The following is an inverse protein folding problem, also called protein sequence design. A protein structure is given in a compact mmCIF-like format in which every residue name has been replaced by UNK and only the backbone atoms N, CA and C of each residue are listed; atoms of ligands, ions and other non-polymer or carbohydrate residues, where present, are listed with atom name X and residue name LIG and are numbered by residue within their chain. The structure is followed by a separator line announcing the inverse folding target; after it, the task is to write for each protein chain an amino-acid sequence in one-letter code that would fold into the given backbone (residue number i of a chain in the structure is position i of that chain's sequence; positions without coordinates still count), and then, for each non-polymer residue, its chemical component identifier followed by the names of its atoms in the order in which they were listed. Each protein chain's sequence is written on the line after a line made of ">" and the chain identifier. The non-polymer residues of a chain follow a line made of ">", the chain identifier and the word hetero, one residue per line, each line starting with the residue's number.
data_IF_366326152446
#
_entry.id   IF_366326152446
#
_cell.length_a   1.000
_cell.length_b   1.000
_cell.length_c   1.000
_cell.angle_alpha   90.00
_cell.angle_beta   90.00
_cell.angle_gamma   90.00
#
_symmetry.space_group_name_H-M   'P 1'
#
loop_
_entity.id
_entity.type
_entity.pdbx_description
1 polymer ?
#
# COMPACT_ATOMS: atom_id res chain seq x y z
N UNK A 1 -28.24 -0.83 25.10
CA UNK A 1 -27.28 -0.35 23.97
C UNK A 1 -28.02 -0.40 22.61
N UNK A 2 -28.04 0.86 21.82
CA UNK A 2 -28.46 0.70 20.15
C UNK A 2 -27.98 -0.13 19.41
N UNK A 3 -28.49 -0.91 18.55
CA UNK A 3 -28.22 -1.25 17.47
C UNK A 3 -27.15 0.13 16.49
N UNK A 4 -27.43 0.75 16.30
CA UNK A 4 -27.28 2.28 15.78
C UNK A 4 -25.88 2.42 16.14
N UNK A 5 -25.39 2.38 17.11
CA UNK A 5 -24.38 2.62 18.02
C UNK A 5 -23.35 1.53 17.65
N UNK A 6 -23.70 0.53 18.02
CA UNK A 6 -23.04 -0.78 17.55
C UNK A 6 -22.06 -0.97 15.77
N UNK A 7 -23.54 -0.44 15.00
CA UNK A 7 -23.25 -0.69 13.65
C UNK A 7 -22.23 0.41 13.32
N UNK A 8 -22.42 1.34 13.98
CA UNK A 8 -21.84 2.68 13.30
C UNK A 8 -20.20 2.99 14.20
N UNK A 9 -20.21 2.40 15.45
CA UNK A 9 -18.28 1.84 16.02
C UNK A 9 -17.78 0.82 14.99
N UNK A 10 -18.87 -0.58 14.48
CA UNK A 10 -18.25 -1.23 13.66
C UNK A 10 -17.34 -1.00 11.95
N UNK A 11 -18.94 0.05 11.78
CA UNK A 11 -18.42 0.38 10.43
C UNK A 11 -17.12 1.65 10.11
N UNK A 12 -17.40 2.63 11.29
CA UNK A 12 -16.15 3.56 11.81
C UNK A 12 -14.79 2.71 11.46
N UNK A 13 -14.84 1.97 12.52
CA UNK A 13 -13.46 0.95 13.08
C UNK A 13 -12.97 0.32 11.28
N UNK A 14 -13.68 -0.27 10.62
CA UNK A 14 -14.09 -0.56 9.14
C UNK A 14 -13.34 0.48 8.00
N UNK A 15 -13.40 1.65 8.53
CA UNK A 15 -13.29 2.67 7.33
C UNK A 15 -11.85 3.46 8.25
N UNK A 16 -11.70 3.29 9.57
CA UNK A 16 -10.24 3.94 9.84
C UNK A 16 -8.85 2.67 9.36
N UNK A 17 -9.41 1.45 9.68
CA UNK A 17 -8.56 0.27 8.88
C UNK A 17 -8.26 0.54 7.81
N UNK A 18 -8.87 0.63 6.44
CA UNK A 18 -8.73 0.98 5.39
C UNK A 18 -8.07 1.89 4.96
N UNK A 19 -8.28 3.01 5.63
CA UNK A 19 -7.54 4.49 5.62
C UNK A 19 -6.09 4.37 5.96
N UNK A 20 -5.73 3.41 7.21
CA UNK A 20 -4.61 3.21 7.94
C UNK A 20 -3.85 2.10 6.86
N UNK A 21 -4.61 1.03 6.01
CA UNK A 21 -3.67 0.20 5.25
C UNK A 21 -3.80 0.81 4.25
N UNK A 22 -4.37 1.66 3.16
CA UNK A 22 -4.01 2.61 2.54
C UNK A 22 -3.18 3.29 1.80
N UNK A 23 -2.69 4.14 3.40
CA UNK A 23 -1.89 5.06 3.72
C UNK A 23 -0.04 4.00 3.78
N UNK A 24 -0.26 3.06 4.72
CA UNK A 24 0.93 1.66 4.88
C UNK A 24 1.04 1.45 3.08
N UNK A 25 0.05 0.73 2.13
CA UNK A 25 0.54 0.55 0.98
C UNK A 25 0.99 1.39 0.37
N UNK A 26 0.21 2.82 0.64
CA UNK A 26 1.08 3.91 -0.21
C UNK A 26 2.42 4.42 -0.03
N UNK A 27 3.32 4.10 1.26
CA UNK A 27 4.26 4.46 1.70
C UNK A 27 5.21 3.42 1.57
N UNK A 28 4.43 2.39 1.23
CA UNK A 28 5.72 1.23 0.91
C UNK A 28 6.08 0.73 -0.69
N UNK A 29 4.86 0.99 -1.28
CA UNK A 29 5.08 1.50 -2.72
C UNK A 29 6.24 2.44 -3.03
N UNK A 30 5.89 3.51 -2.29
CA UNK A 30 6.93 4.99 -2.60
C UNK A 30 8.39 3.94 -2.62
N UNK A 31 8.92 3.51 -1.00
CA UNK A 31 9.96 3.31 -0.63
C UNK A 31 10.55 2.27 -1.91
N UNK A 32 9.72 0.94 -2.14
CA UNK A 32 9.91 0.51 -3.24
C UNK A 32 10.58 1.09 -4.72
N UNK A 33 9.45 1.78 -4.98
CA UNK A 33 9.70 3.05 -6.28
C UNK A 33 11.05 3.60 -6.27
N UNK A 34 11.36 3.98 -4.71
CA UNK A 34 12.63 4.99 -4.98
C UNK A 34 14.00 4.33 -4.67
N UNK A 35 13.72 2.93 -4.06
CA UNK A 35 14.84 1.87 -3.90
C UNK A 35 15.17 1.70 -5.29
N UNK A 36 14.63 0.94 -6.21
CA UNK A 36 14.52 0.48 -7.31
C UNK A 36 14.88 1.58 -8.68
N UNK A 37 14.57 2.82 -8.09
CA UNK A 37 15.11 3.97 -9.05
C UNK A 37 16.38 4.16 -8.82
N UNK A 38 17.27 4.17 -7.72
CA UNK A 38 18.79 4.19 -6.88
C UNK A 38 19.10 3.26 -7.74
N UNK A 39 18.69 1.86 -7.68
CA UNK A 39 19.94 0.96 -7.82
C UNK A 39 19.70 1.18 -10.03
N UNK A 40 18.33 1.54 -10.48
CA UNK A 40 18.61 1.36 -11.76
C UNK A 40 20.00 2.44 -12.37
N UNK A 41 19.72 3.88 -11.98
CA UNK A 41 20.59 4.66 -12.00
C UNK A 41 21.79 4.43 -11.58
N UNK A 42 22.50 4.10 -10.28
CA UNK A 42 23.32 3.37 -10.37
C UNK A 42 23.93 2.18 -11.11
N UNK A 43 23.46 1.59 -11.62
CA UNK A 43 24.03 0.59 -12.88
C UNK A 43 24.26 0.91 -14.07
N UNK A 44 23.19 2.28 -14.63
CA UNK A 44 23.63 3.09 -15.34
C UNK A 44 24.85 3.82 -15.43
N UNK A 45 25.03 4.41 -13.83
CA UNK A 45 26.15 5.04 -13.87
C UNK A 45 27.61 4.06 -14.04
N UNK A 46 27.09 3.04 -13.34
CA UNK A 46 28.16 2.29 -13.49
C UNK A 46 28.07 1.50 -15.31
N UNK A 47 27.57 1.10 -15.87
CA UNK A 47 28.37 0.97 -17.59
C UNK A 47 28.58 2.08 -18.38
N UNK A 48 27.94 3.28 -17.74
CA UNK A 48 28.54 4.76 -18.71
C UNK A 48 29.47 5.39 -18.23
N UNK A 49 30.72 4.88 -16.82
CA UNK A 49 32.22 4.56 -16.22
C UNK A 49 32.83 4.25 -17.65
N UNK A 50 32.61 2.92 -17.55
CA UNK A 50 33.04 1.82 -18.45
C UNK A 50 33.16 1.59 -19.61
N UNK A 51 31.91 2.37 -20.28
CA UNK A 51 31.91 2.88 -22.01
C UNK A 51 33.34 4.44 -21.77
N UNK A 52 33.04 4.86 -20.88
CA UNK A 52 34.00 6.32 -21.23
C UNK A 52 35.32 6.19 -21.20
N UNK A 53 35.46 4.86 -20.27
CA UNK A 53 37.15 4.24 -20.45
C UNK A 53 37.57 3.48 -21.74
N UNK A 54 36.78 2.97 -22.03
CA UNK A 54 37.37 1.95 -23.73
C UNK A 54 36.68 3.10 -24.56
N UNK A 55 36.24 4.20 -24.27
CA UNK A 55 36.68 5.52 -25.35
C UNK A 55 37.31 6.12 -24.88
N UNK A 56 38.34 6.70 -24.34
CA UNK A 56 39.27 7.12 -24.25
C UNK A 56 40.99 6.24 -24.36
N UNK A 57 40.40 4.76 -24.10
CA UNK A 57 41.68 4.12 -24.86
C UNK A 57 41.64 4.07 -26.00
N UNK A 58 40.36 3.74 -26.95
CA UNK A 58 40.13 3.82 -28.27
C UNK A 58 40.86 5.46 -28.86
N UNK A 59 40.49 6.21 -28.18
CA UNK A 59 41.17 7.71 -28.13
C UNK A 59 42.72 8.05 -27.98
N UNK A 60 43.54 7.40 -27.26
CA UNK A 60 44.39 7.19 -27.07
C UNK A 60 45.38 6.36 -28.20
N UNK A 61 44.92 4.57 -28.53
CA UNK A 61 45.24 4.34 -29.16
C UNK A 61 45.30 5.09 -30.69
N UNK A 62 44.37 5.74 -31.34
CA UNK A 62 44.28 6.14 -32.47
C UNK A 62 44.19 6.97 -33.11
N UNK A 63 44.29 8.59 -31.68
CA UNK A 63 44.16 10.19 -31.85
C UNK A 63 43.58 10.16 -32.80
N UNK A 64 41.94 9.62 -32.69
CA UNK A 64 41.28 10.29 -34.11
C UNK A 64 39.96 11.62 -33.36
N UNK A 65 40.13 12.77 -34.14
CA UNK A 65 39.09 13.35 -33.92
C UNK A 65 37.47 12.89 -33.19
N UNK A 66 37.41 11.94 -33.96
CA UNK A 66 35.74 11.04 -34.12
C UNK A 66 35.88 10.08 -32.76
N UNK A 67 36.85 9.84 -32.11
CA UNK A 67 36.83 9.03 -31.00
C UNK A 67 36.58 10.08 -29.46
N UNK A 68 36.93 11.23 -29.38
CA UNK A 68 37.16 12.24 -28.74
C UNK A 68 35.51 12.97 -28.65
N UNK A 69 34.81 13.15 -29.94
CA UNK A 69 33.47 13.49 -30.32
C UNK A 69 32.63 12.08 -29.42
N UNK A 70 33.08 11.31 -30.04
CA UNK A 70 32.17 9.90 -29.10
C UNK A 70 32.07 10.13 -27.62
N UNK A 71 33.44 9.95 -27.03
CA UNK A 71 33.57 10.31 -25.48
C UNK A 71 32.36 11.35 -24.85
N UNK A 72 32.48 12.76 -25.72
CA UNK A 72 31.75 13.85 -25.24
C UNK A 72 30.15 13.62 -25.88
N UNK A 73 29.93 12.91 -27.15
CA UNK A 73 28.29 12.70 -27.10
C UNK A 73 27.87 12.13 -25.52
N UNK A 74 29.04 10.91 -25.38
CA UNK A 74 28.43 9.98 -23.87
C UNK A 74 28.47 10.39 -22.86
N UNK A 75 29.11 11.18 -22.45
CA UNK A 75 29.52 12.45 -21.35
C UNK A 75 28.02 13.28 -21.03
N UNK A 76 27.61 13.78 -22.41
CA UNK A 76 26.96 14.48 -22.26
C UNK A 76 25.53 14.07 -22.49
N UNK A 77 25.22 12.84 -22.16
CA UNK A 77 24.00 11.75 -22.26
C UNK A 77 23.68 11.34 -21.00
N UNK A 78 24.65 12.14 -19.81
CA UNK A 78 24.95 11.91 -18.31
C UNK A 78 24.17 12.78 -18.31
N UNK A 79 24.41 14.16 -18.60
CA UNK A 79 23.33 15.18 -17.86
C UNK A 79 21.87 15.54 -16.90
N UNK A 80 21.18 15.14 -17.84
CA UNK A 80 20.08 14.72 -16.79
C UNK A 80 19.92 13.31 -15.96
N UNK A 81 21.15 12.44 -15.84
CA UNK A 81 21.33 11.18 -14.94
C UNK A 81 22.11 12.39 -14.08
N UNK A 82 22.90 13.07 -13.83
CA UNK A 82 23.78 13.87 -13.07
C UNK A 82 22.95 14.84 -12.28
N UNK A 83 21.81 15.21 -13.20
CA UNK A 83 20.80 16.16 -12.71
C UNK A 83 19.71 15.54 -11.68
N UNK A 84 19.53 14.01 -12.04
CA UNK A 84 18.15 13.73 -11.33
C UNK A 84 18.78 12.62 -9.88
N UNK A 85 19.88 12.86 -9.83
CA UNK A 85 20.93 12.30 -8.70
C UNK A 85 21.59 13.50 -7.43
N UNK A 86 21.17 15.01 -8.07
CA UNK A 86 21.45 16.11 -7.15
C UNK A 86 20.75 16.07 -5.76
N UNK A 87 19.65 15.87 -5.50
CA UNK A 87 19.02 15.83 -4.86
C UNK A 87 18.84 13.80 -3.77
N UNK A 88 20.05 13.27 -4.20
CA UNK A 88 20.62 12.11 -3.48
C UNK A 88 22.13 12.38 -2.72
N UNK A 89 21.70 12.00 -1.58
CA UNK A 89 23.36 12.08 -0.76
C UNK A 89 24.11 11.17 -1.51
N UNK A 90 23.95 9.98 -1.55
CA UNK A 90 24.31 8.43 -1.76
C UNK A 90 25.46 9.02 -2.86
N UNK A 91 25.04 10.02 -3.49
CA UNK A 91 25.78 9.55 -5.26
C UNK A 91 26.13 11.31 -5.26
N UNK A 92 27.17 11.87 -4.14
CA UNK A 92 27.66 13.28 -3.94
C UNK A 92 28.87 12.75 -4.70
N UNK A 93 29.92 11.62 -4.20
CA UNK A 93 30.86 11.69 -4.80
C UNK A 93 31.07 10.93 -6.45
N UNK A 94 30.21 10.19 -6.92
CA UNK A 94 30.07 9.90 -7.93
C UNK A 94 30.17 10.85 -8.75
N UNK A 95 28.81 11.64 -8.84
CA UNK A 95 28.76 13.02 -8.97
C UNK A 95 30.21 14.01 -9.60
N UNK A 96 30.86 14.18 -8.21
CA UNK A 96 32.03 14.83 -8.15
C UNK A 96 33.16 14.31 -9.19
N UNK A 97 32.83 12.81 -9.12
CA UNK A 97 33.91 12.19 -9.82
C UNK A 97 33.98 12.56 -11.50
N UNK A 98 32.42 12.25 -11.97
CA UNK A 98 31.95 12.36 -13.18
C UNK A 98 33.04 13.84 -13.80
N UNK A 99 32.58 14.81 -13.16
CA UNK A 99 33.01 15.87 -13.20
C UNK A 99 34.48 16.34 -13.23
N UNK A 100 35.32 15.45 -12.59
CA UNK A 100 37.01 15.19 -12.53
C UNK A 100 37.10 14.41 -13.53
N UNK A 101 36.36 13.50 -14.26
CA UNK A 101 36.52 12.78 -15.11
C UNK A 101 36.89 13.56 -16.56
N UNK A 102 35.52 14.29 -16.09
CA UNK A 102 35.75 15.27 -17.97
C UNK A 102 37.07 16.09 -17.94
N UNK A 103 37.11 16.80 -17.07
CA UNK A 103 38.14 17.40 -17.02
C UNK A 103 39.97 17.09 -17.07
N UNK A 104 40.13 15.23 -16.73
CA UNK A 104 41.17 14.49 -17.11
C UNK A 104 40.93 14.04 -18.36
N UNK A 105 39.71 13.87 -19.09
CA UNK A 105 40.41 13.75 -20.34
C UNK A 105 40.15 14.91 -21.33
N UNK A 106 39.52 15.93 -20.69
CA UNK A 106 40.38 17.45 -21.56
C UNK A 106 42.05 17.50 -21.57
N UNK A 107 42.51 17.20 -20.20
CA UNK A 107 43.44 17.35 -20.14
C UNK A 107 44.32 16.15 -20.92
N UNK A 108 44.24 15.43 -21.20
CA UNK A 108 44.26 13.86 -21.81
C UNK A 108 44.48 14.54 -23.46
N UNK A 109 43.65 14.74 -23.44
CA UNK A 109 43.29 15.59 -24.86
C UNK A 109 44.12 16.37 -25.96
N UNK A 110 44.12 17.67 -24.51
CA UNK A 110 45.38 18.43 -24.64
C UNK A 110 46.63 17.88 -24.99
N UNK A 111 47.31 17.52 -23.53
CA UNK A 111 48.55 16.73 -24.27
C UNK A 111 48.69 16.20 -25.21
N UNK A 112 47.95 15.22 -25.80
CA UNK A 112 48.14 14.36 -27.02
C UNK A 112 48.30 15.57 -28.04
N UNK A 113 47.30 16.04 -28.33
CA UNK A 113 47.82 17.72 -29.32
C UNK A 113 48.88 18.33 -29.51
N UNK A 114 49.25 18.56 -28.08
CA UNK A 114 50.03 19.95 -27.92
C UNK A 114 51.34 19.33 -27.29
N UNK A 115 51.38 18.71 -26.16
CA UNK A 115 52.74 18.50 -25.82
C UNK A 115 53.33 16.99 -25.79
N UNK A 116 52.56 16.51 -26.25
CA UNK A 116 53.50 14.69 -26.41
C UNK A 116 54.28 14.40 -25.12
N UNK A 117 53.83 14.31 -23.78
CA UNK A 117 54.68 14.27 -22.91
C UNK A 117 53.89 12.75 -22.93
N UNK A 118 54.94 11.91 -22.84
CA UNK A 118 54.22 10.51 -22.31
C UNK A 118 54.49 10.36 -20.62
N UNK A 119 54.93 10.88 -20.14
CA UNK A 119 54.70 10.74 -18.51
C UNK A 119 53.57 11.11 -17.56
N UNK A 120 53.21 12.44 -18.63
CA UNK A 120 52.20 13.29 -17.83
C UNK A 120 50.75 12.43 -18.92
N UNK A 121 50.81 11.87 -19.78
CA UNK A 121 49.87 10.94 -20.45
C UNK A 121 49.73 9.42 -19.25
N UNK A 122 50.78 8.96 -18.62
CA UNK A 122 50.69 7.92 -17.95
C UNK A 122 50.20 8.13 -17.07
N UNK A 123 50.24 9.49 -16.15
CA UNK A 123 49.85 9.86 -15.16
C UNK A 123 48.25 10.19 -15.12
N UNK A 124 47.98 10.60 -16.34
CA UNK A 124 46.56 11.28 -16.53
C UNK A 124 45.81 10.39 -16.72
N UNK A 125 46.07 8.90 -17.51
CA UNK A 125 45.48 7.87 -17.73
C UNK A 125 45.38 7.47 -16.26
N UNK A 126 46.41 7.05 -15.66
CA UNK A 126 45.52 6.28 -14.14
C UNK A 126 44.95 6.91 -13.05
N UNK A 127 44.58 8.25 -13.18
CA UNK A 127 44.25 9.72 -12.34
C UNK A 127 42.79 9.02 -12.72
N UNK A 128 42.60 9.08 -13.90
CA UNK A 128 41.10 8.38 -14.95
C UNK A 128 40.62 7.25 -14.47
N UNK A 129 41.90 6.02 -14.20
CA UNK A 129 41.12 4.32 -13.82
C UNK A 129 40.75 4.63 -12.67
N UNK A 130 41.42 5.14 -11.83
CA UNK A 130 41.48 5.22 -10.26
C UNK A 130 39.86 5.99 -10.04
N UNK A 131 39.87 7.29 -10.63
CA UNK A 131 38.50 7.91 -10.60
C UNK A 131 36.95 6.90 -11.25
N UNK A 132 37.36 6.33 -12.42
CA UNK A 132 36.42 5.76 -12.91
C UNK A 132 36.37 4.28 -11.74
N UNK A 133 37.13 3.87 -11.78
CA UNK A 133 36.94 2.60 -10.55
C UNK A 133 36.15 2.90 -9.19
N UNK A 134 36.38 4.57 -9.01
CA UNK A 134 35.70 4.44 -7.39
C UNK A 134 34.26 4.68 -7.97
N UNK A 135 33.79 5.38 -9.44
CA UNK A 135 32.52 5.55 -9.47
C UNK A 135 31.89 4.35 -10.08
N UNK A 136 32.46 2.94 -10.61
CA UNK A 136 32.11 1.77 -10.80
C UNK A 136 32.24 0.50 -9.28
N UNK A 137 32.95 1.32 -8.73
CA UNK A 137 32.92 0.43 -7.24
C UNK A 137 31.31 1.47 -6.00
N UNK A 138 31.45 2.31 -6.39
CA UNK A 138 30.12 3.17 -5.56
C UNK A 138 28.79 2.99 -6.30
N UNK A 139 28.89 2.91 -7.38
CA UNK A 139 27.21 2.62 -8.57
C UNK A 139 27.04 1.19 -8.10
N UNK A 140 28.26 -0.01 -8.08
CA UNK A 140 27.37 -0.93 -7.96
C UNK A 140 27.44 -1.32 -6.12
N UNK A 141 28.15 -0.88 -4.97
CA UNK A 141 27.38 -0.72 -3.62
C UNK A 141 26.09 -0.05 -3.87
N UNK A 142 25.42 1.23 -4.09
CA UNK A 142 24.49 1.63 -3.88
C UNK A 142 23.12 1.07 -5.01
N UNK A 143 23.93 0.14 -6.42
CA UNK A 143 23.21 -0.54 -6.13
C UNK A 143 22.47 -1.83 -5.99
N UNK A 144 23.50 -2.78 -5.37
CA UNK A 144 23.50 -3.76 -4.43
C UNK A 144 22.42 -3.27 -3.35
N UNK A 145 23.10 -2.17 -2.90
CA UNK A 145 21.79 -1.48 -1.41
C UNK A 145 20.60 -1.47 -2.06
N UNK A 146 20.57 -0.77 -2.73
CA UNK A 146 19.18 -0.45 -3.31
C UNK A 146 18.40 -1.62 -3.22
N UNK A 147 19.20 -2.52 -4.26
CA UNK A 147 18.32 -3.99 -4.51
C UNK A 147 17.89 -4.62 -3.92
N UNK A 148 18.59 -4.61 -2.37
CA UNK A 148 18.77 -5.41 -1.01
C UNK A 148 17.44 -4.45 -0.04
N UNK A 149 17.32 -3.25 -0.80
CA UNK A 149 16.52 -2.79 0.46
C UNK A 149 14.99 -2.54 0.13
N UNK A 150 15.34 -2.35 -1.52
CA UNK A 150 13.79 -2.98 -2.70
C UNK A 150 13.14 -4.32 -1.86
N UNK A 151 14.20 -5.23 -1.95
CA UNK A 151 13.78 -6.76 -1.92
C UNK A 151 12.82 -7.05 -0.58
N UNK A 152 13.85 -6.34 0.93
CA UNK A 152 13.05 -6.36 2.14
C UNK A 152 12.16 -5.26 2.56
N UNK A 153 11.91 -4.48 1.70
CA UNK A 153 10.71 -3.83 2.06
C UNK A 153 9.55 -4.28 0.85
N UNK A 154 9.74 -5.31 0.42
CA UNK A 154 8.86 -5.95 -0.91
C UNK A 154 8.23 -7.26 0.05
N UNK A 155 9.41 -8.04 0.45
CA UNK A 155 9.13 -8.81 1.84
C UNK A 155 7.96 -8.26 2.60
N UNK A 156 8.38 -7.07 3.08
CA UNK A 156 8.00 -6.54 4.61
C UNK A 156 6.45 -6.09 4.20
N UNK A 157 6.40 -5.73 2.89
CA UNK A 157 5.28 -5.35 2.45
C UNK A 157 4.09 -6.68 2.38
N UNK A 158 4.39 -7.81 1.42
CA UNK A 158 4.03 -8.52 1.46
C UNK A 158 3.47 -9.18 2.58
N UNK A 159 4.53 -9.38 3.88
CA UNK A 159 3.55 -10.25 5.05
C UNK A 159 2.58 -8.86 5.58
N UNK A 160 2.97 -7.68 5.41
CA UNK A 160 1.79 -6.57 6.17
C UNK A 160 0.97 -6.81 5.12
N UNK A 161 0.59 -6.67 3.99
CA UNK A 161 -0.47 -7.31 3.56
C UNK A 161 -1.45 -8.48 3.84
N UNK A 162 -0.60 -9.87 4.31
CA UNK A 162 -1.22 -10.89 4.67
C UNK A 162 -1.66 -10.62 5.86
N UNK A 163 -1.13 -10.27 6.53
CA UNK A 163 -1.68 -9.42 8.28
C UNK A 163 -2.84 -8.50 7.91
N UNK A 164 -2.75 -7.48 7.27
CA UNK A 164 -4.09 -6.65 7.16
C UNK A 164 -5.51 -7.44 6.50
N UNK A 165 -5.11 -8.49 5.44
CA UNK A 165 -5.91 -9.28 5.11
C UNK A 165 -6.67 -10.18 6.11
N UNK A 166 -5.89 -10.73 6.91
CA UNK A 166 -6.18 -11.55 7.89
C UNK A 166 -7.43 -11.01 8.66
N UNK A 167 -6.59 -9.49 9.38
CA UNK A 167 -7.15 -8.93 10.36
C UNK A 167 -8.89 -8.03 9.80
N UNK A 168 -8.64 -8.15 8.49
CA UNK A 168 -10.00 -7.30 7.80
C UNK A 168 -11.23 -8.94 7.79
N UNK A 169 -10.57 -10.14 7.37
CA UNK A 169 -11.58 -11.42 7.57
C UNK A 169 -12.03 -11.44 8.52
N UNK A 170 -10.99 -11.17 10.16
CA UNK A 170 -11.49 -11.44 11.57
C UNK A 170 -12.72 -10.58 11.49
N UNK A 171 -12.54 -9.38 10.92
CA UNK A 171 -13.46 -8.40 11.60
C UNK A 171 -14.86 -8.74 10.88
N UNK A 172 -14.57 -8.96 9.66
CA UNK A 172 -15.95 -9.24 8.59
C UNK A 172 -16.30 -10.39 9.57
N UNK A 173 -15.98 -11.37 9.99
CA UNK A 173 -16.42 -12.47 10.15
C UNK A 173 -16.68 -12.22 12.18
N UNK A 174 -16.36 -11.47 12.62
CA UNK A 174 -17.09 -10.93 14.04
C UNK A 174 -18.02 -10.24 13.90
N UNK A 175 -18.46 -9.14 13.27
CA UNK A 175 -18.97 -8.40 12.59
C UNK A 175 -20.72 -9.39 12.36
N UNK A 176 -20.24 -10.23 11.41
CA UNK A 176 -20.93 -11.04 10.72
C UNK A 176 -21.99 -11.77 12.14
N UNK A 177 -21.00 -12.29 12.87
CA UNK A 177 -21.40 -13.29 14.17
C UNK A 177 -22.19 -12.67 14.77
N UNK A 178 -21.74 -11.34 15.45
CA UNK A 178 -22.28 -9.96 16.25
C UNK A 178 -24.13 -9.73 15.59
N UNK A 179 -24.03 -9.92 14.68
CA UNK A 179 -25.74 -9.55 13.70
C UNK A 179 -26.79 -10.97 13.82
N UNK A 180 -25.53 -11.70 13.56
CA UNK A 180 -26.65 -13.08 13.07
C UNK A 180 -27.32 -13.25 15.00
N UNK A 181 -25.92 -13.27 16.01
CA UNK A 181 -26.61 -13.52 16.96
C UNK A 181 -27.35 -12.71 17.86
N UNK A 182 -27.50 -11.65 18.10
CA UNK A 182 -27.99 -10.52 18.83
C UNK A 182 -28.88 -9.41 17.90
N UNK A 183 -29.18 -9.53 16.63
CA UNK A 183 -30.22 -9.20 15.78
C UNK A 183 -30.75 -9.73 14.94
N UNK A 184 -30.33 -10.93 14.38
CA UNK A 184 -30.95 -11.78 13.14
C UNK A 184 -31.80 -12.90 14.07
N UNK A 185 -30.79 -13.08 15.49
CA UNK A 185 -32.06 -14.71 16.02
C UNK A 185 -33.40 -13.90 16.97
N UNK A 186 -32.85 -13.15 17.31
CA UNK A 186 -33.97 -12.02 18.47
C UNK A 186 -35.35 -11.93 17.92
N UNK A 187 -35.05 -11.47 16.32
CA UNK A 187 -35.76 -11.03 15.61
C UNK A 187 -36.98 -12.12 15.22
N UNK A 188 -36.24 -13.10 14.86
CA UNK A 188 -36.59 -14.43 14.35
C UNK A 188 -37.71 -15.05 15.39
N UNK A 189 -37.03 -14.88 16.79
CA UNK A 189 -38.15 -15.48 17.81
C UNK A 189 -39.25 -14.87 17.72
N UNK A 190 -39.56 -13.56 17.78
CA UNK A 190 -40.22 -12.53 17.91
C UNK A 190 -41.21 -12.68 16.06
N UNK A 191 -40.66 -12.79 15.16
CA UNK A 191 -41.73 -13.19 14.03
C UNK A 191 -41.97 -14.38 14.92
N UNK A 192 -41.50 -15.14 14.64
CA UNK A 192 -42.07 -16.99 15.72
C UNK A 192 -43.70 -16.74 16.48
N UNK A 193 -42.92 -15.80 17.37
CA UNK A 193 -43.99 -15.44 18.74
C UNK A 193 -45.24 -15.17 18.05
N UNK A 194 -44.90 -14.30 17.29
CA UNK A 194 -46.45 -13.19 16.36
C UNK A 194 -47.12 -14.11 15.53
N UNK A 195 -46.31 -15.26 14.96
CA UNK A 195 -47.33 -16.33 13.86
C UNK A 195 -48.24 -16.50 14.83
N UNK A 196 -47.86 -17.35 16.28
CA UNK A 196 -48.67 -18.11 17.52
C UNK A 196 -49.68 -17.16 17.93
N UNK A 197 -49.94 -15.51 17.95
CA UNK A 197 -50.59 -14.94 18.39
C UNK A 197 -51.65 -14.55 17.09
N UNK A 198 -51.23 -14.47 15.93
CA UNK A 198 -52.15 -13.97 14.54
C UNK A 198 -52.87 -15.39 14.78
N UNK A 199 -52.51 -16.55 14.65
CA UNK A 199 -53.28 -17.77 15.39
C UNK A 199 -54.21 -17.54 16.23
N UNK A 200 -54.52 -16.89 16.75
CA UNK A 200 -55.13 -17.07 17.82
C UNK A 200 -54.52 -17.22 19.54
N UNK A 201 -53.67 -17.73 19.54
CA UNK A 201 -52.68 -18.08 20.95
C UNK A 201 -52.33 -16.54 21.91
N UNK A 202 -53.17 -15.96 22.33
CA UNK A 202 -52.73 -14.49 22.83
C UNK A 202 -52.10 -15.11 24.59
N UNK A 203 -51.83 -16.36 24.43
CA UNK A 203 -51.66 -16.41 25.94
C UNK A 203 -49.38 -16.43 26.36
N UNK A 204 -49.04 -16.28 24.37
CA UNK A 204 -47.84 -16.14 24.29
C UNK A 204 -47.09 -14.66 24.97
N UNK A 205 -45.68 -15.25 25.55
CA UNK A 205 -45.22 -13.94 26.31
C UNK A 205 -43.50 -13.75 25.33
N UNK A 206 -43.69 -12.43 25.20
CA UNK A 206 -42.49 -12.16 24.83
C UNK A 206 -41.43 -11.77 25.44
N UNK A 207 -40.09 -12.43 25.07
CA UNK A 207 -39.00 -12.04 26.46
C UNK A 207 -37.91 -11.29 25.80
N UNK A 208 -37.42 -10.88 27.09
CA UNK A 208 -37.16 -9.43 27.04
C UNK A 208 -35.83 -9.68 26.47
N UNK A 209 -35.58 -8.22 25.33
CA UNK A 209 -34.07 -8.33 24.69
C UNK A 209 -33.14 -7.58 25.60
N UNK A 210 -32.25 -8.20 25.32
CA UNK A 210 -31.03 -6.49 25.76
C UNK A 210 -30.76 -5.75 25.04
N UNK A 211 -31.20 -5.01 23.52
CA UNK A 211 -30.86 -4.41 23.02
C UNK A 211 -32.38 -2.90 23.07
N UNK A 212 -31.84 -2.03 23.09
CA UNK A 212 -32.79 -1.09 23.20
C UNK A 212 -33.57 -0.98 22.39
N UNK A 213 -33.52 -0.98 20.79
CA UNK A 213 -34.96 -0.76 19.60
C UNK A 213 -35.45 -2.12 20.03
N UNK A 214 -35.04 -2.73 20.07
CA UNK A 214 -35.91 -4.58 19.94
C UNK A 214 -36.67 -4.72 20.92
N UNK A 215 -36.43 -4.34 22.39
CA UNK A 215 -36.69 -3.91 23.71
C UNK A 215 -38.45 -2.98 23.68
N UNK A 216 -37.65 -2.28 22.76
CA UNK A 216 -38.73 -0.95 22.77
C UNK A 216 -40.06 -1.41 22.20
N UNK A 217 -39.57 -2.35 20.98
CA UNK A 217 -40.53 -3.28 19.72
C UNK A 217 -41.25 -4.50 20.81
N UNK A 218 -40.70 -4.98 21.57
CA UNK A 218 -41.32 -5.95 22.54
C UNK A 218 -42.24 -5.08 23.38
N UNK A 219 -41.88 -4.39 24.01
CA UNK A 219 -42.89 -3.43 24.83
C UNK A 219 -44.13 -3.15 23.99
N UNK A 220 -44.14 -2.08 22.87
CA UNK A 220 -45.41 -1.77 22.42
C UNK A 220 -46.26 -3.47 21.72
N UNK A 221 -45.22 -4.38 21.62
CA UNK A 221 -45.74 -5.50 21.13
C UNK A 221 -47.03 -5.95 22.43
N UNK A 222 -46.16 -6.18 23.26
CA UNK A 222 -47.35 -6.87 25.05
C UNK A 222 -48.29 -5.71 25.16
N UNK A 223 -47.90 -4.44 24.61
CA UNK A 223 -49.18 -3.61 24.92
C UNK A 223 -50.57 -3.80 24.08
N UNK A 224 -50.14 -4.42 22.79
CA UNK A 224 -51.20 -4.30 21.49
C UNK A 224 -51.80 -5.88 22.41
N UNK A 225 -50.98 -6.67 22.74
CA UNK A 225 -51.50 -8.14 23.47
C UNK A 225 -52.62 -7.69 24.31
N UNK A 226 -52.68 -6.78 25.45
CA UNK A 226 -52.91 -6.44 26.74
C UNK A 226 -53.95 -6.01 25.94
N UNK A 227 -54.07 -5.25 25.41
CA UNK A 227 -55.58 -4.54 24.67
C UNK A 227 -56.25 -5.21 24.35
N UNK A 228 -55.84 -6.51 23.05
CA UNK A 228 -56.41 -7.32 22.22
C UNK A 228 -57.12 -8.38 23.39
N UNK A 229 -56.64 -9.10 24.69
CA UNK A 229 -56.76 -9.58 25.43
C UNK A 229 -58.72 -9.28 26.11
N UNK A 230 -58.19 -7.60 26.48
CA UNK A 230 -59.28 -6.96 26.93
C UNK A 230 -60.23 -6.65 26.24
N UNK A 231 -60.20 -6.55 24.64
CA UNK A 231 -61.15 -6.70 24.00
C UNK A 231 -61.70 -7.75 23.68
N UNK A 232 -61.24 -8.69 23.57
CA UNK A 232 -61.73 -10.23 23.22
C UNK A 232 -62.46 -10.39 24.59
N UNK A 233 -61.91 -9.69 25.83
CA UNK A 233 -63.14 -10.66 26.68
C UNK A 233 -64.09 -9.49 27.14
N UNK A 234 -63.69 -8.26 26.93
CA UNK A 234 -64.87 -7.52 26.97
C UNK A 234 -66.29 -7.65 25.83
N UNK A 235 -65.83 -8.55 24.89
CA UNK A 235 -66.45 -8.65 23.63
C UNK A 235 -67.61 -10.02 24.05
N UNK A 236 -66.68 -10.96 24.96
CA UNK A 236 -67.82 -12.13 25.36
C UNK A 236 -67.55 -13.46 24.37
N UNK A 237 -66.74 -13.02 23.51
CA UNK A 237 -66.65 -14.21 22.58
C UNK A 237 -65.77 -15.00 22.59
N UNK A 238 -66.18 -16.69 22.35
CA UNK A 238 -65.31 -17.83 22.72
C UNK A 238 -63.70 -17.48 21.79
N UNK A 239 -62.98 -18.10 22.79
CA UNK A 239 -61.52 -18.07 22.67
C UNK A 239 -61.17 -18.71 20.89
N UNK A 240 -62.34 -19.57 20.72
CA UNK A 240 -62.56 -20.46 19.37
C UNK A 240 -62.87 -19.94 18.22
N UNK A 241 -63.80 -18.47 18.54
CA UNK A 241 -63.98 -18.53 17.17
C UNK A 241 -63.43 -17.21 16.70
N UNK A 242 -62.04 -16.73 17.32
CA UNK A 242 -61.21 -15.83 17.38
C UNK A 242 -60.15 -16.36 16.38
N UNK A 243 -60.20 -17.04 14.83
CA UNK A 243 -59.89 -16.89 13.86
C UNK A 243 -59.14 -15.89 13.14
N UNK A 244 -58.25 -15.52 13.86
CA UNK A 244 -58.11 -14.28 13.13
C UNK A 244 -56.74 -14.58 12.07
N UNK A 245 -56.40 -15.60 11.60
CA UNK A 245 -55.81 -16.42 10.37
C UNK A 245 -56.48 -16.42 9.43
N UNK A 246 -57.44 -16.06 9.00
CA UNK A 246 -58.20 -15.86 7.96
C UNK A 246 -58.42 -14.80 7.06
N UNK A 247 -58.34 -13.60 8.54
CA UNK A 247 -58.92 -12.34 7.90
C UNK A 247 -57.33 -11.83 7.69
N UNK A 248 -56.48 -12.10 7.78
CA UNK A 248 -54.65 -11.85 7.53
C UNK A 248 -54.64 -12.18 5.99
N UNK A 249 -55.07 -12.99 5.74
CA UNK A 249 -54.51 -13.80 4.22
C UNK A 249 -55.23 -13.13 3.09
N UNK A 250 -55.85 -12.07 3.14
CA UNK A 250 -56.82 -11.42 2.35
C UNK A 250 -55.91 -9.97 2.11
#
# INVERSE_FOLDING_TARGET
>A
MKIRNQLLIGGGAVIILIVIFSAMVFTSFSQVTEESRKERIANRLYVSAAELDILMYDYLLHRQDRMKEQWRIKYSSLHDVLEEIEEYQDFEEIRDNYVQMENLFAEIVQNAETEENPYLEERLVAQMLIISHEIISESSEIAEQSYQNSERFRERTNIMLLISISILFVLVTAISLIIANYISKPLEEMVSSIEKISKGNLDVKLEKSNLDEVQSLVDALNRILASLKLAVEKVGVAKEEIGLGEALKA
#
